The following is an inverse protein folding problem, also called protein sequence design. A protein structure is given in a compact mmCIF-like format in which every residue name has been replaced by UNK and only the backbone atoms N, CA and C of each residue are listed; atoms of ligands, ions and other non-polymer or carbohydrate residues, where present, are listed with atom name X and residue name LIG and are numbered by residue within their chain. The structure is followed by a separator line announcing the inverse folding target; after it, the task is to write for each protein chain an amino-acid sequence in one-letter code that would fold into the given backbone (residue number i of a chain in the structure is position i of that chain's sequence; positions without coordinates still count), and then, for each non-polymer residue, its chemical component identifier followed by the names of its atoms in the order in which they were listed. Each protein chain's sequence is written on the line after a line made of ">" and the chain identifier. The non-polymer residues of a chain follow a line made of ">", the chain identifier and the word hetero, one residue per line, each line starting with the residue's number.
data_IF_376495992640
#
_entry.id   IF_376495992640
#
_cell.length_a   1.000
_cell.length_b   1.000
_cell.length_c   1.000
_cell.angle_alpha   90.00
_cell.angle_beta   90.00
_cell.angle_gamma   90.00
#
_symmetry.space_group_name_H-M   'P 1'
#
loop_
_entity.id
_entity.type
_entity.pdbx_description
1 polymer ?
#
# COMPACT_ATOMS: atom_id res chain seq x y z
N UNK A 1 -6.78 -1.95 22.53
CA UNK A 1 -7.14 -0.58 22.01
C UNK A 1 -6.50 -0.84 20.15
N UNK A 2 -7.59 -0.86 19.19
CA UNK A 2 -6.95 -1.27 17.98
C UNK A 2 -6.46 0.03 17.56
N UNK A 3 -4.87 0.22 17.15
CA UNK A 3 -4.82 1.38 16.77
C UNK A 3 -5.02 1.34 15.07
N UNK A 4 -5.98 2.39 14.96
CA UNK A 4 -6.38 2.88 13.85
C UNK A 4 -5.79 3.72 13.07
N UNK A 5 -4.90 4.14 13.52
CA UNK A 5 -3.80 5.31 12.94
C UNK A 5 -3.07 5.80 12.08
N UNK A 6 -2.42 4.44 10.80
CA UNK A 6 -1.27 4.48 10.18
C UNK A 6 -1.61 3.79 8.90
N UNK A 7 -2.44 2.35 9.03
CA UNK A 7 -2.62 2.40 7.37
C UNK A 7 -3.01 2.76 6.36
N UNK A 8 -2.32 3.16 5.70
CA UNK A 8 -2.88 3.56 4.19
C UNK A 8 -3.07 2.72 3.20
N UNK A 9 -4.28 2.16 2.63
CA UNK A 9 -4.36 1.84 1.58
C UNK A 9 -4.95 2.50 0.54
N UNK A 10 -3.82 2.25 -0.11
CA UNK A 10 -4.12 2.84 -1.79
C UNK A 10 -4.25 1.57 -2.72
N UNK A 11 -4.85 2.14 -3.60
CA UNK A 11 -5.87 0.71 -4.52
C UNK A 11 -6.05 1.25 -5.74
N UNK A 12 -5.00 0.93 -6.70
CA UNK A 12 -5.41 1.38 -8.06
C UNK A 12 -6.24 0.57 -8.66
N UNK A 13 -7.40 0.85 -9.64
CA UNK A 13 -7.63 -0.48 -11.04
C UNK A 13 -6.81 -0.22 -12.06
N UNK A 14 -6.71 -1.27 -12.49
CA UNK A 14 -6.34 -1.18 -13.91
C UNK A 14 -6.88 -2.22 -14.73
N UNK A 15 -6.93 -2.26 -16.48
CA UNK A 15 -8.19 -3.33 -17.18
C UNK A 15 -7.05 -4.44 -17.46
N UNK A 16 -6.12 -4.44 -17.01
CA UNK A 16 -4.72 -5.66 -18.19
C UNK A 16 -3.79 -6.07 -16.72
N UNK A 17 -3.95 -7.24 -16.56
CA UNK A 17 -2.83 -8.02 -15.34
C UNK A 17 -1.37 -7.32 -15.33
N UNK A 18 -1.12 -7.28 -16.47
CA UNK A 18 0.25 -6.83 -16.91
C UNK A 18 0.63 -5.56 -16.13
N UNK A 19 -0.09 -4.51 -16.50
CA UNK A 19 -0.15 -3.36 -16.16
C UNK A 19 -0.07 -3.68 -14.66
N UNK A 20 -0.97 -3.72 -14.21
CA UNK A 20 -1.33 -4.15 -12.58
C UNK A 20 0.17 -4.75 -11.94
N UNK A 21 0.72 -5.48 -12.84
CA UNK A 21 2.00 -6.14 -12.36
C UNK A 21 3.24 -5.95 -12.25
N UNK A 22 2.98 -4.48 -13.33
CA UNK A 22 4.34 -3.57 -13.65
C UNK A 22 4.26 -2.75 -12.48
N UNK A 23 2.90 -2.01 -12.11
CA UNK A 23 2.77 -0.79 -10.92
C UNK A 23 3.10 -1.92 -9.92
N UNK A 24 3.27 -3.02 -9.65
CA UNK A 24 3.32 -3.83 -8.23
C UNK A 24 4.78 -3.65 -8.47
N UNK A 25 5.78 -3.96 -9.37
CA UNK A 25 6.99 -3.67 -9.00
C UNK A 25 7.56 -2.46 -9.24
N UNK A 26 6.88 -1.45 -9.98
CA UNK A 26 7.39 -0.01 -9.27
C UNK A 26 7.32 0.39 -7.87
N UNK A 27 5.98 -0.04 -7.08
CA UNK A 27 5.80 0.23 -5.90
C UNK A 27 6.29 -0.85 -4.57
N UNK A 28 6.81 -1.83 -5.20
CA UNK A 28 7.67 -2.27 -4.71
C UNK A 28 9.14 -1.70 -4.45
N UNK A 29 9.31 -1.37 -5.34
CA UNK A 29 10.64 -0.47 -5.24
C UNK A 29 10.46 0.49 -4.98
N UNK A 30 9.16 1.62 -5.03
CA UNK A 30 8.95 2.97 -3.94
C UNK A 30 8.66 3.03 -3.04
N UNK A 31 8.16 1.68 -1.97
CA UNK A 31 7.79 1.30 -0.65
C UNK A 31 10.06 1.61 -0.34
N UNK A 32 10.68 1.21 -0.84
CA UNK A 32 12.38 1.23 0.14
C UNK A 32 12.26 2.72 0.16
N UNK A 33 11.83 3.59 -0.76
CA UNK A 33 12.35 4.90 -0.33
C UNK A 33 11.21 5.40 0.61
N UNK A 34 10.32 4.93 1.22
CA UNK A 34 9.56 5.83 2.05
C UNK A 34 10.61 5.88 3.63
N UNK A 35 10.56 7.25 3.97
CA UNK A 35 11.17 7.53 5.31
C UNK A 35 10.17 7.03 6.40
N UNK A 36 9.02 7.17 6.13
CA UNK A 36 8.30 6.84 7.37
C UNK A 36 7.38 6.07 7.80
N UNK A 37 6.64 4.78 6.64
CA UNK A 37 6.65 3.56 6.04
C UNK A 37 7.01 2.70 5.53
N UNK A 38 6.15 1.82 5.93
CA UNK A 38 6.91 0.39 5.49
C UNK A 38 5.76 -0.16 4.41
N UNK A 39 5.74 -1.04 4.08
CA UNK A 39 4.74 -1.65 3.07
C UNK A 39 4.69 -3.46 3.51
N UNK A 40 3.71 -3.20 4.25
CA UNK A 40 2.72 -4.30 4.95
C UNK A 40 2.22 -5.58 4.04
N UNK A 41 1.34 -4.90 2.68
CA UNK A 41 0.84 -5.70 1.69
C UNK A 41 1.15 -5.10 0.73
N UNK A 42 1.34 -5.85 0.15
CA UNK A 42 1.17 -5.78 -1.97
C UNK A 42 0.66 -6.59 -2.48
N UNK A 43 -0.57 -6.48 -3.42
CA UNK A 43 -0.83 -7.57 -4.05
C UNK A 43 -1.89 -7.38 -5.35
N UNK A 44 -2.09 -8.00 -6.25
CA UNK A 44 -2.52 -7.91 -7.28
C UNK A 44 -4.18 -8.21 -7.17
N UNK A 45 -5.15 -8.03 -6.96
CA UNK A 45 -6.68 -8.79 -7.22
C UNK A 45 -7.76 -8.67 -8.41
N UNK A 46 -7.40 -10.02 -8.36
CA UNK A 46 -8.66 -9.71 -9.75
C UNK A 46 -10.26 -9.48 -9.18
N UNK A 47 -10.62 -8.46 -10.25
CA UNK A 47 -12.45 -8.20 -9.78
C UNK A 47 -12.77 -8.75 -10.89
N UNK A 48 -13.45 -9.36 -10.82
CA UNK A 48 -14.78 -10.14 -11.94
C UNK A 48 -15.79 -9.69 -11.95
N UNK A 49 -15.98 -8.53 -12.83
CA UNK A 49 -17.56 -7.72 -13.11
C UNK A 49 -18.68 -8.86 -13.49
N UNK A 50 -19.15 -9.22 -12.87
CA UNK A 50 -20.52 -10.20 -13.52
C UNK A 50 -22.14 -9.35 -14.13
N UNK A 51 -22.56 -9.63 -15.20
CA UNK A 51 -23.39 -9.02 -15.41
C UNK A 51 -25.09 -9.02 -15.34
N UNK A 52 -25.04 -10.12 -14.40
CA UNK A 52 -26.45 -10.64 -13.27
C UNK A 52 -25.75 -10.41 -11.52
N UNK A 53 -26.72 -9.56 -11.52
CA UNK A 53 -26.97 -9.69 -10.20
C UNK A 53 -27.53 -11.38 -9.21
N UNK A 54 -26.16 -11.92 -9.15
CA UNK A 54 -26.38 -13.43 -8.82
C UNK A 54 -25.12 -14.32 -9.08
N UNK A 55 -25.47 -15.61 -8.23
CA UNK A 55 -24.67 -16.71 -8.22
C UNK A 55 -23.83 -17.02 -10.39
N UNK A 56 -22.78 -16.92 -10.05
CA UNK A 56 -22.35 -17.08 -11.60
C UNK A 56 -22.91 -18.43 -11.69
N UNK A 57 -23.17 -19.13 -13.01
CA UNK A 57 -23.27 -20.28 -13.53
C UNK A 57 -22.18 -21.01 -14.00
N UNK A 58 -21.68 -22.38 -13.78
CA UNK A 58 -20.43 -23.31 -13.72
C UNK A 58 -20.23 -23.13 -15.46
N UNK A 59 -19.06 -21.98 -15.80
CA UNK A 59 -18.78 -21.96 -17.37
C UNK A 59 -19.15 -20.65 -17.97
N UNK A 60 -19.58 -19.48 -16.89
CA UNK A 60 -20.06 -18.83 -17.85
C UNK A 60 -19.06 -17.60 -17.65
N UNK A 61 -18.54 -16.88 -18.67
CA UNK A 61 -17.40 -16.24 -18.45
C UNK A 61 -17.99 -14.60 -17.87
N UNK A 62 -17.15 -13.91 -17.80
CA UNK A 62 -17.32 -12.58 -17.08
C UNK A 62 -17.67 -11.72 -17.70
N UNK A 63 -18.36 -10.97 -17.61
CA UNK A 63 -18.51 -9.39 -18.67
C UNK A 63 -16.83 -8.82 -18.65
N UNK A 64 -16.52 -8.07 -17.47
CA UNK A 64 -14.82 -7.82 -17.54
C UNK A 64 -14.45 -8.48 -16.33
N UNK A 65 -13.07 -8.37 -16.69
CA UNK A 65 -12.39 -8.90 -15.88
C UNK A 65 -11.18 -7.02 -15.54
N UNK A 66 -11.37 -6.91 -14.14
CA UNK A 66 -10.58 -5.74 -13.77
C UNK A 66 -9.41 -6.41 -12.72
N UNK A 67 -7.99 -5.46 -12.54
CA UNK A 67 -7.04 -5.87 -11.80
C UNK A 67 -6.81 -4.62 -10.64
N UNK A 68 -6.91 -4.87 -9.54
CA UNK A 68 -6.83 -4.13 -8.64
C UNK A 68 -5.50 -4.24 -7.49
N UNK A 69 -4.28 -3.44 -7.75
CA UNK A 69 -3.20 -3.05 -7.18
C UNK A 69 -3.87 -2.95 -5.58
N UNK A 70 -3.67 -3.74 -4.60
CA UNK A 70 -3.62 -3.33 -3.09
C UNK A 70 -2.53 -3.07 -2.66
N UNK A 71 -2.03 -1.74 -1.92
CA UNK A 71 -0.90 -1.47 -1.19
C UNK A 71 -1.42 -1.24 0.46
N UNK A 72 -0.52 -1.52 1.14
CA UNK A 72 -0.81 -1.44 2.75
C UNK A 72 0.19 -0.77 3.09
N UNK A 73 0.07 0.24 3.47
CA UNK A 73 1.52 1.10 4.40
C UNK A 73 0.98 1.42 5.84
N UNK A 74 2.57 0.64 6.63
CA UNK A 74 1.85 0.85 8.14
C UNK A 74 3.28 2.39 8.51
N UNK A 75 2.91 3.24 9.35
CA UNK A 75 3.77 3.91 9.99
C UNK A 75 5.01 2.98 10.79
N UNK A 76 6.09 3.32 10.77
CA UNK A 76 7.30 2.68 10.95
C UNK A 76 7.79 2.90 12.28
N UNK A 77 7.33 3.29 13.45
CA UNK A 77 7.45 3.69 14.61
C UNK A 77 8.92 3.38 15.04
N UNK A 78 9.85 2.76 14.80
CA UNK A 78 11.38 2.74 15.40
C UNK A 78 12.00 3.47 13.91
N UNK A 79 11.35 3.53 12.71
CA UNK A 79 11.82 4.79 11.58
C UNK A 79 11.56 6.22 12.50
N UNK A 80 10.63 6.28 13.22
CA UNK A 80 9.36 7.55 13.47
C UNK A 80 10.17 8.28 15.25
N UNK A 81 10.92 7.11 15.88
CA UNK A 81 11.33 7.14 16.68
C UNK A 81 12.84 7.79 16.89
N UNK A 82 13.80 7.07 15.72
CA UNK A 82 14.76 7.47 15.26
C UNK A 82 15.16 8.67 14.87
N UNK A 83 14.09 9.19 14.02
CA UNK A 83 13.88 10.73 13.37
C UNK A 83 14.16 11.67 14.65
N UNK A 84 13.25 11.57 15.61
CA UNK A 84 12.85 12.11 16.85
C UNK A 84 13.99 12.20 17.71
N UNK A 85 14.56 11.20 17.88
CA UNK A 85 15.60 10.98 18.28
C UNK A 85 16.87 11.99 17.87
N UNK A 86 16.59 12.23 16.49
CA UNK A 86 17.92 12.66 16.01
C UNK A 86 17.62 14.62 16.28
N UNK A 87 16.46 15.19 16.52
CA UNK A 87 15.63 15.71 16.45
C UNK A 87 16.64 16.46 17.93
N UNK A 88 16.44 15.87 18.91
CA UNK A 88 16.52 15.95 20.13
C UNK A 88 17.84 16.15 20.49
N UNK A 89 18.61 15.17 19.35
CA UNK A 89 20.01 16.16 20.03
C UNK A 89 20.63 17.39 19.16
N UNK A 90 20.30 17.42 18.10
CA UNK A 90 20.25 18.76 17.60
C UNK A 90 19.78 19.42 18.75
N UNK A 91 18.75 19.73 18.93
CA UNK A 91 18.17 20.86 20.14
C UNK A 91 19.25 21.14 21.17
N UNK A 92 20.01 20.02 22.10
CA UNK A 92 21.04 20.06 22.80
C UNK A 92 21.97 20.78 22.14
N UNK A 93 22.43 20.83 21.38
CA UNK A 93 23.67 21.49 20.64
C UNK A 93 23.56 23.13 20.77
N UNK A 94 22.03 23.77 20.13
CA UNK A 94 21.84 24.63 20.12
C UNK A 94 21.64 25.60 21.36
N UNK A 95 21.03 24.75 22.56
CA UNK A 95 21.16 25.05 23.71
C UNK A 95 22.30 25.49 24.63
N UNK A 96 23.21 24.93 23.68
CA UNK A 96 24.47 24.88 25.07
C UNK A 96 25.74 26.22 24.16
N UNK A 97 24.60 27.61 23.76
CA UNK A 97 25.63 28.84 23.60
C UNK A 97 24.65 29.62 24.22
#
# INVERSE_FOLDING_TARGET
>A
MRNAWSALLLALRFACEADARRALAVDEEASGKLSYHRLVYLGVQEERRWGRVGRPRKGEAPLSVGYRLLARLEVDEGKLERARRGLLGAQRYYLRE
#
